data_IF_085683939657
#
_entry.id   IF_085683939657
#
_cell.length_a   1.000
_cell.length_b   1.000
_cell.length_c   1.000
_cell.angle_alpha   90.00
_cell.angle_beta   90.00
_cell.angle_gamma   90.00
#
_symmetry.space_group_name_H-M   'P 1'
#
loop_
_entity.id
_entity.type
_entity.pdbx_description
1 polymer ?
#
# COMPACT_ATOMS: atom_id res chain seq x y z
N UNK A 1 -19.72 2.44 -4.89
CA UNK A 1 -19.36 1.51 -3.76
C UNK A 1 -19.90 1.96 -2.30
N UNK A 2 -20.74 0.66 -2.02
CA UNK A 2 -21.44 0.80 -0.51
C UNK A 2 -20.17 0.48 0.69
N UNK A 3 -19.84 0.65 1.83
CA UNK A 3 -19.63 0.00 2.62
C UNK A 3 -19.70 -1.33 2.89
N UNK A 4 -21.02 -1.91 2.78
CA UNK A 4 -21.41 -3.35 2.49
C UNK A 4 -20.94 -3.83 1.36
N UNK A 5 -19.82 -3.52 0.69
CA UNK A 5 -19.84 -4.25 -0.58
C UNK A 5 -18.21 -4.74 -0.66
N UNK A 6 -18.01 -3.61 0.40
CA UNK A 6 -15.85 -3.69 0.87
C UNK A 6 -15.33 -5.43 1.01
N UNK A 7 -15.95 -6.21 1.39
CA UNK A 7 -15.50 -7.71 2.26
C UNK A 7 -15.69 -8.48 0.57
N UNK A 8 -16.75 -8.24 -0.20
CA UNK A 8 -17.18 -8.76 -1.05
C UNK A 8 -16.12 -8.04 -2.20
N UNK A 9 -15.85 -7.44 -2.50
CA UNK A 9 -14.55 -6.55 -3.47
C UNK A 9 -13.50 -6.98 -3.13
N UNK A 10 -12.76 -7.40 -1.97
CA UNK A 10 -12.07 -7.87 -0.71
C UNK A 10 -11.52 -9.64 -1.31
N UNK A 11 -12.77 -10.29 -1.37
CA UNK A 11 -12.65 -11.71 -2.11
C UNK A 11 -12.69 -11.85 -3.29
N UNK A 12 -13.19 -10.61 -4.16
CA UNK A 12 -12.85 -11.17 -5.57
C UNK A 12 -11.54 -10.92 -5.68
N UNK A 13 -10.95 -9.79 -5.12
CA UNK A 13 -9.67 -9.48 -5.61
C UNK A 13 -9.09 -10.75 -5.36
N UNK A 14 -9.11 -11.28 -3.57
CA UNK A 14 -8.19 -12.74 -3.24
C UNK A 14 -8.49 -14.00 -4.29
N UNK A 15 -9.69 -14.03 -4.93
CA UNK A 15 -9.66 -14.87 -5.91
C UNK A 15 -8.86 -14.83 -7.39
N UNK A 16 -9.00 -13.05 -8.14
CA UNK A 16 -8.02 -13.02 -9.08
C UNK A 16 -6.71 -12.89 -8.61
N UNK A 17 -5.68 -12.85 -7.56
CA UNK A 17 -4.86 -12.52 -7.46
C UNK A 17 -4.40 -14.60 -7.09
N UNK A 18 -5.36 -14.59 -6.34
CA UNK A 18 -5.22 -16.99 -6.02
C UNK A 18 -4.74 -17.60 -7.51
N UNK A 19 -5.68 -16.99 -8.19
CA UNK A 19 -5.55 -17.98 -9.51
C UNK A 19 -4.13 -17.46 -10.34
N UNK A 20 -3.46 -16.25 -10.01
CA UNK A 20 -1.83 -15.78 -10.09
C UNK A 20 -0.88 -16.38 -9.47
N UNK A 21 -1.27 -17.26 -8.24
CA UNK A 21 -0.54 -18.25 -7.11
C UNK A 21 0.42 -16.85 -6.48
N UNK A 22 -0.57 -15.82 -6.41
CA UNK A 22 -0.45 -14.65 -5.16
C UNK A 22 -1.11 -14.32 -4.35
N UNK A 23 -0.60 -14.12 -3.18
CA UNK A 23 -1.14 -13.60 -1.99
C UNK A 23 -1.18 -11.61 -2.02
N UNK A 24 -2.22 -11.00 -1.76
CA UNK A 24 -2.26 -9.50 -1.44
C UNK A 24 -2.18 -9.17 -0.44
N UNK A 25 -1.50 -8.41 -0.44
CA UNK A 25 -1.10 -7.66 1.21
C UNK A 25 -1.70 -5.54 0.66
N UNK A 26 -3.22 -5.43 1.32
CA UNK A 26 -3.54 -4.03 0.47
C UNK A 26 -3.60 -3.45 1.71
N UNK A 27 -2.99 -2.04 1.69
CA UNK A 27 -3.31 -0.67 2.62
C UNK A 27 -3.79 0.72 2.09
N UNK A 28 -5.16 0.82 2.26
CA UNK A 28 -5.04 2.52 1.51
C UNK A 28 -4.66 3.73 2.44
N UNK A 29 -3.74 3.79 3.24
CA UNK A 29 -3.05 4.82 3.51
C UNK A 29 -1.54 4.11 3.95
N UNK A 30 -0.37 3.89 3.37
CA UNK A 30 0.79 3.74 4.23
C UNK A 30 1.21 4.48 5.13
N UNK A 31 0.72 5.60 5.22
CA UNK A 31 1.11 6.40 6.48
C UNK A 31 0.34 6.29 7.62
N UNK A 32 -0.89 5.21 7.35
CA UNK A 32 -1.86 4.51 9.03
C UNK A 32 -1.29 3.53 9.12
N UNK A 33 -1.24 3.59 10.44
CA UNK A 33 -1.55 2.63 11.77
C UNK A 33 -2.99 1.69 11.76
N UNK A 34 -3.63 2.10 11.20
CA UNK A 34 -4.99 1.03 10.75
C UNK A 34 -5.05 0.39 9.78
N UNK A 35 -5.61 -0.77 9.90
CA UNK A 35 -5.64 -1.42 8.75
C UNK A 35 -7.14 -1.65 8.33
N UNK A 36 -6.63 -1.98 6.58
CA UNK A 36 -8.08 -2.00 6.30
C UNK A 36 -9.52 -2.93 6.82
N UNK A 37 -10.41 -2.32 6.69
CA UNK A 37 -11.55 -3.36 7.47
C UNK A 37 -12.88 -3.28 6.30
N UNK A 38 -13.53 -4.21 6.69
CA UNK A 38 -14.81 -4.04 5.97
C UNK A 38 -16.23 -3.55 7.01
N UNK A 39 -17.32 -3.87 6.48
CA UNK A 39 -18.50 -3.00 7.08
C UNK A 39 -18.61 -3.58 8.54
N UNK A 40 -18.53 -4.70 9.21
CA UNK A 40 -18.12 -5.40 10.54
C UNK A 40 -17.15 -5.01 11.55
N UNK A 41 -16.49 -4.29 10.85
CA UNK A 41 -14.87 -4.09 11.44
C UNK A 41 -13.82 -4.91 10.99
N UNK A 42 -13.86 -6.40 10.25
CA UNK A 42 -12.80 -7.16 10.40
C UNK A 42 -11.46 -6.79 9.62
N UNK A 43 -11.00 -6.92 10.13
CA UNK A 43 -9.43 -7.03 9.39
C UNK A 43 -9.44 -7.76 7.60
N UNK A 44 -9.30 -7.04 6.52
CA UNK A 44 -9.40 -7.83 5.57
C UNK A 44 -7.88 -8.52 5.04
N UNK A 45 -6.72 -8.01 5.59
CA UNK A 45 -5.52 -8.65 5.74
C UNK A 45 -5.54 -10.02 6.08
N UNK A 46 -5.97 -9.71 7.32
CA UNK A 46 -6.43 -11.52 8.19
C UNK A 46 -7.38 -12.47 7.60
N UNK A 47 -8.86 -11.68 7.17
CA UNK A 47 -9.78 -12.86 7.40
C UNK A 47 -10.01 -12.80 5.78
N UNK A 48 -9.90 -11.84 5.17
CA UNK A 48 -9.35 -12.49 3.62
C UNK A 48 -8.32 -12.72 3.14
N UNK A 49 -7.55 -11.74 3.19
CA UNK A 49 -6.37 -12.37 2.40
C UNK A 49 -5.42 -13.06 2.95
N UNK A 50 -5.11 -13.53 3.94
CA UNK A 50 -4.62 -14.95 4.36
C UNK A 50 -3.49 -14.32 5.26
N UNK A 51 -3.41 -13.05 5.97
CA UNK A 51 -2.20 -12.72 6.64
C UNK A 51 -2.54 -13.32 8.00
N UNK A 52 -2.43 -14.70 8.74
CA UNK A 52 -3.14 -14.99 10.00
C UNK A 52 -1.75 -14.57 10.83
N UNK A 53 -0.46 -15.01 10.84
CA UNK A 53 0.75 -15.47 11.60
C UNK A 53 1.14 -14.36 12.58
N UNK A 54 0.99 -13.97 13.59
CA UNK A 54 0.88 -12.72 14.35
C UNK A 54 3.02 -12.27 13.71
N UNK A 55 3.57 -12.47 13.31
CA UNK A 55 4.84 -11.73 12.38
C UNK A 55 4.50 -11.02 11.44
N UNK A 56 3.25 -11.72 11.02
CA UNK A 56 3.36 -11.11 9.29
C UNK A 56 1.79 -9.80 9.71
N UNK A 57 1.61 -9.30 10.61
CA UNK A 57 0.69 -8.29 11.02
C UNK A 57 1.62 -7.23 11.11
N UNK A 58 1.73 -6.33 10.00
CA UNK A 58 1.98 -5.28 9.98
C UNK A 58 1.64 -3.99 10.38
N UNK A 59 0.46 -3.98 10.24
CA UNK A 59 -0.37 -3.23 11.00
C UNK A 59 -0.43 -3.04 12.53
N UNK A 60 -0.13 -4.52 12.99
CA UNK A 60 0.34 -4.47 14.53
C UNK A 60 1.46 -3.88 15.09
N UNK A 61 2.42 -3.60 13.81
CA UNK A 61 4.09 -3.25 13.61
C UNK A 61 4.17 -1.75 13.19
N UNK A 62 4.44 -1.16 13.89
CA UNK A 62 4.48 0.54 12.95
C UNK A 62 6.53 0.46 12.56
N UNK A 63 7.00 -0.14 13.20
CA UNK A 63 8.60 0.08 12.74
C UNK A 63 8.34 -0.85 11.48
N UNK A 64 7.72 -2.19 11.60
CA UNK A 64 7.58 -2.85 10.29
C UNK A 64 6.97 -2.08 9.41
N UNK A 65 5.78 -1.51 9.24
CA UNK A 65 5.18 -0.30 8.43
C UNK A 65 6.07 0.83 7.91
N UNK A 66 6.60 1.19 8.90
CA UNK A 66 7.36 2.42 8.26
C UNK A 66 8.71 2.24 7.57
N UNK A 67 9.62 0.67 7.70
CA UNK A 67 10.95 -0.10 7.89
C UNK A 67 10.26 -0.54 6.10
N UNK A 68 9.26 -0.89 5.92
CA UNK A 68 8.81 -1.52 4.48
C UNK A 68 9.18 -0.94 2.97
N UNK A 69 10.81 -1.43 3.00
CA UNK A 69 10.98 -0.95 1.61
C UNK A 69 10.13 -0.28 0.07
N UNK A 70 9.23 -1.86 0.12
CA UNK A 70 8.05 -1.36 -1.00
C UNK A 70 7.10 -0.38 -0.34
N UNK A 71 6.30 -0.28 0.63
CA UNK A 71 5.95 1.05 0.90
C UNK A 71 6.64 2.32 0.67
N UNK A 72 7.80 2.07 1.41
CA UNK A 72 8.57 3.82 1.33
C UNK A 72 9.02 4.02 -0.34
N UNK A 73 8.98 3.26 -1.37
CA UNK A 73 8.94 2.80 -2.59
C UNK A 73 8.28 3.70 -3.47
N UNK A 74 6.92 3.44 -2.97
CA UNK A 74 5.05 4.05 -3.15
C UNK A 74 5.00 5.72 -3.14
N UNK A 75 6.53 6.46 -2.55
CA UNK A 75 6.51 8.08 -2.28
C UNK A 75 7.41 8.49 -3.43
N UNK A 76 7.75 7.41 -4.55
CA UNK A 76 8.67 7.82 -5.02
C UNK A 76 8.39 7.33 -6.62
N UNK A 77 7.35 6.40 -6.59
CA UNK A 77 6.88 5.15 -8.30
C UNK A 77 5.63 5.82 -7.59
N UNK A 78 5.18 5.82 -8.85
CA UNK A 78 3.11 5.75 -8.99
C UNK A 78 3.11 5.47 -9.97
N UNK A 79 3.81 4.30 -10.77
CA UNK A 79 3.77 3.30 -11.90
C UNK A 79 4.13 1.53 -11.30
N UNK A 80 3.50 0.35 -11.48
CA UNK A 80 3.65 -0.76 -11.13
C UNK A 80 5.28 -1.35 -11.13
N UNK A 81 5.65 -1.56 -9.85
CA UNK A 81 7.15 -2.36 -9.89
C UNK A 81 7.18 -3.28 -9.02
N UNK A 82 8.07 -4.10 -9.65
CA UNK A 82 8.67 -5.43 -8.58
C UNK A 82 9.64 -4.91 -7.63
N UNK A 83 9.96 -5.89 -7.22
CA UNK A 83 10.89 -5.50 -6.04
C UNK A 83 11.67 -7.14 -5.35
N UNK A 84 13.08 -6.61 -4.89
CA UNK A 84 13.02 -8.05 -4.03
C UNK A 84 14.68 -7.58 -3.38
N UNK A 85 15.35 -8.23 -2.78
CA UNK A 85 16.40 -8.23 -2.47
C UNK A 85 17.79 -7.30 -2.96
N UNK A 86 17.55 -7.67 -4.53
CA UNK A 86 18.38 -7.71 -5.82
C UNK A 86 18.17 -6.12 -5.78
N UNK A 87 17.03 -5.45 -6.21
CA UNK A 87 16.69 -4.17 -6.69
C UNK A 87 15.30 -4.30 -6.78
N UNK A 88 15.36 -2.87 -7.25
CA UNK A 88 13.53 -2.69 -7.59
C UNK A 88 13.48 -2.25 -8.99
N UNK A 89 12.58 -3.01 -10.18
CA UNK A 89 12.64 -3.12 -11.42
C UNK A 89 11.34 -2.25 -11.77
N UNK A 90 11.37 -1.29 -11.79
CA UNK A 90 10.39 -0.44 -12.84
C UNK A 90 10.54 -0.35 -14.31
N UNK A 91 9.48 -0.02 -14.98
CA UNK A 91 9.28 0.82 -16.53
C UNK A 91 10.59 1.87 -16.87
N UNK A 92 10.52 2.81 -16.19
CA UNK A 92 11.76 3.69 -15.92
C UNK A 92 13.04 3.29 -15.28
N UNK A 93 14.47 4.07 -15.44
CA UNK A 93 14.78 3.92 -13.92
C UNK A 93 14.38 5.17 -13.15
N UNK A 94 14.83 4.50 -11.85
CA UNK A 94 14.32 5.59 -10.92
C UNK A 94 15.50 5.81 -9.68
N UNK A 95 16.26 6.81 -9.89
CA UNK A 95 17.32 7.20 -9.10
C UNK A 95 16.74 7.03 -7.34
N UNK A 96 15.55 7.77 -7.07
CA UNK A 96 15.38 7.67 -6.10
C UNK A 96 15.32 6.25 -5.08
N UNK A 97 14.63 5.17 -6.01
CA UNK A 97 14.65 3.78 -5.65
C UNK A 97 15.74 2.87 -5.73
N UNK A 98 16.55 3.36 -6.50
CA UNK A 98 17.85 2.60 -6.59
C UNK A 98 19.05 2.80 -5.39
N UNK A 99 18.88 4.35 -5.01
CA UNK A 99 19.82 4.58 -3.64
C UNK A 99 18.56 4.02 -1.96
N UNK A 100 18.14 3.07 -2.16
CA UNK A 100 17.08 2.37 -1.42
C UNK A 100 17.78 1.59 -0.73
N UNK A 101 18.09 1.90 0.25
CA UNK A 101 18.50 0.57 1.19
C UNK A 101 17.77 -1.04 1.38
N UNK A 102 17.89 -2.29 0.68
CA UNK A 102 17.02 -3.03 0.62
C UNK A 102 17.66 -4.32 1.92
N UNK A 103 18.83 -3.97 2.19
CA UNK A 103 19.10 -4.74 3.44
C UNK A 103 18.13 -5.31 4.33
N UNK A 104 17.96 -7.19 4.55
CA UNK A 104 17.22 -7.80 4.66
C UNK A 104 15.28 -7.26 4.36
N UNK A 105 15.13 -7.19 3.00
CA UNK A 105 14.20 -6.98 2.37
C UNK A 105 13.21 -8.00 2.65
N UNK A 106 13.25 -9.30 3.02
CA UNK A 106 12.53 -10.53 3.00
C UNK A 106 12.08 -10.24 4.48
N UNK A 107 12.52 -9.86 5.41
CA UNK A 107 12.15 -9.86 6.67
C UNK A 107 11.33 -7.95 6.83
N UNK A 108 11.64 -7.47 6.24
CA UNK A 108 11.10 -5.86 6.28
C UNK A 108 9.72 -5.96 5.22
N UNK A 109 9.90 -6.79 4.25
CA UNK A 109 8.68 -6.70 3.50
C UNK A 109 7.52 -8.23 3.52
N UNK A 110 8.22 -8.84 4.52
CA UNK A 110 7.79 -9.76 4.43
C UNK A 110 7.67 -11.27 3.20
N UNK A 111 8.01 -10.50 2.38
CA UNK A 111 8.66 -11.91 1.34
C UNK A 111 9.73 -11.70 0.72
N UNK A 112 10.34 -12.64 -0.42
CA UNK A 112 11.25 -12.76 -0.81
C UNK A 112 11.17 -11.74 -2.19
N UNK A 113 9.85 -11.41 -2.85
CA UNK A 113 9.90 -10.86 -3.96
C UNK A 113 7.98 -10.08 -3.61
N UNK A 114 8.27 -8.72 -4.30
CA UNK A 114 6.86 -8.33 -4.28
C UNK A 114 6.65 -7.98 -5.84
N UNK A 115 5.45 -7.78 -6.31
CA UNK A 115 4.99 -7.07 -7.42
C UNK A 115 4.07 -6.07 -6.68
N UNK A 116 4.03 -4.99 -6.99
CA UNK A 116 3.87 -3.52 -5.90
C UNK A 116 3.12 -2.29 -6.65
N UNK A 117 2.12 -2.58 -6.86
CA UNK A 117 1.14 -0.98 -7.08
C UNK A 117 0.87 -0.16 -6.09
N UNK A 118 1.26 1.10 -6.31
CA UNK A 118 1.18 2.80 -6.09
C UNK A 118 -0.08 2.62 -6.18
N UNK A 119 -0.87 3.48 -5.51
CA UNK A 119 -2.29 4.28 -5.30
C UNK A 119 -1.91 5.57 -4.85
N UNK A 120 -1.48 6.53 -5.87
CA UNK A 120 -1.94 8.19 -5.19
C UNK A 120 -3.25 8.48 -5.70
N UNK A 121 -4.23 9.11 -4.19
CA UNK A 121 -5.41 9.24 -4.01
C UNK A 121 -5.26 10.87 -3.71
N UNK A 122 -6.31 11.60 -3.97
CA UNK A 122 -6.62 12.97 -3.79
C UNK A 122 -6.08 13.44 -2.48
N UNK A 123 -5.28 14.37 -2.03
CA UNK A 123 -4.85 15.10 -0.65
C UNK A 123 -3.56 14.08 -0.41
N UNK A 124 -2.63 13.92 -1.25
CA UNK A 124 -1.19 13.15 -1.13
C UNK A 124 -1.50 12.36 -0.16
N UNK A 125 -2.52 10.99 0.21
CA UNK A 125 -3.07 10.12 0.58
C UNK A 125 -2.28 8.81 0.00
N UNK A 126 -1.40 7.74 0.49
CA UNK A 126 -1.04 6.94 -0.66
C UNK A 126 -1.73 5.63 -0.38
N UNK A 127 -2.03 4.69 -1.06
CA UNK A 127 -2.60 3.46 -0.92
C UNK A 127 -1.23 2.62 -1.60
N UNK A 128 -1.38 1.18 -1.17
CA UNK A 128 -0.47 0.04 -1.63
C UNK A 128 -1.42 -1.26 -1.87
N UNK A 129 -0.84 -1.88 -3.34
CA UNK A 129 -1.56 -2.72 -2.95
C UNK A 129 -0.09 -3.72 -3.45
N UNK A 130 0.37 -4.75 -2.63
CA UNK A 130 1.30 -5.51 -3.01
C UNK A 130 1.12 -6.93 -3.34
N UNK A 131 1.45 -7.61 -4.17
CA UNK A 131 1.17 -8.85 -4.30
C UNK A 131 2.86 -9.99 -3.92
N UNK A 132 2.49 -11.07 -3.27
CA UNK A 132 3.73 -11.94 -3.14
C UNK A 132 3.27 -12.92 -3.78
N UNK A 133 4.13 -13.71 -4.65
CA UNK A 133 3.87 -15.75 -5.04
C UNK A 133 3.80 -16.06 -3.40
N UNK A 134 2.25 -17.29 -3.38
CA UNK A 134 1.89 -17.98 -2.63
C UNK A 134 3.49 -19.33 -2.27
N UNK A 135 4.03 -19.30 -3.46
CA UNK A 135 5.52 -20.21 -3.76
C UNK A 135 6.47 -18.69 -2.70
N UNK A 136 6.72 -19.25 -1.41
CA UNK A 136 8.13 -18.61 -1.04
C UNK A 136 9.83 -18.41 -1.50
N UNK A 137 9.32 -19.40 -2.60
CA UNK A 137 10.97 -19.46 -3.46
C UNK A 137 10.96 -18.41 -4.25
N UNK A 138 9.68 -17.84 -4.88
CA UNK A 138 10.13 -17.47 -6.09
C UNK A 138 10.72 -15.72 -5.52
N UNK A 139 12.10 -15.47 -6.33
CA UNK A 139 12.32 -14.62 -6.02
C UNK A 139 12.30 -13.46 -7.13
N UNK A 140 11.79 -13.84 -8.87
CA UNK A 140 12.11 -13.27 -10.02
C UNK A 140 10.39 -13.36 -10.41
N UNK A 141 10.20 -11.87 -10.47
CA UNK A 141 8.57 -11.62 -10.72
C UNK A 141 8.66 -10.86 -12.16
N UNK A 142 9.84 -10.85 -12.89
CA UNK A 142 9.47 -10.34 -14.29
C UNK A 142 8.17 -10.80 -15.22
N UNK A 143 7.85 -12.43 -15.25
CA UNK A 143 7.21 -12.44 -16.16
C UNK A 143 5.65 -12.34 -15.55
N UNK A 144 5.14 -12.21 -14.12
CA UNK A 144 4.31 -12.00 -13.76
C UNK A 144 4.17 -10.18 -14.15
N UNK A 145 4.75 -9.50 -13.61
CA UNK A 145 5.12 -8.27 -14.17
C UNK A 145 4.91 -8.04 -15.65
N UNK A 146 5.00 -8.38 -16.36
CA UNK A 146 4.76 -8.48 -17.40
C UNK A 146 3.17 -8.65 -18.29
N UNK A 147 3.41 -9.66 -17.33
CA UNK A 147 1.73 -10.05 -17.69
C UNK A 147 0.79 -9.79 -16.72
N UNK A 148 0.39 -8.98 -15.76
CA UNK A 148 -0.17 -8.92 -15.06
C UNK A 148 -0.27 -7.38 -14.26
N UNK A 149 0.89 -6.43 -14.46
CA UNK A 149 0.89 -5.33 -14.00
C UNK A 149 -0.13 -4.44 -14.06
N UNK A 150 -0.49 -4.19 -15.87
CA UNK A 150 -1.72 -3.34 -15.64
C UNK A 150 -3.11 -3.88 -15.21
N UNK A 151 -3.24 -4.94 -15.34
CA UNK A 151 -4.71 -5.61 -14.99
C UNK A 151 -4.56 -5.23 -13.70
N UNK A 152 -3.90 -5.66 -12.37
CA UNK A 152 -3.30 -5.77 -11.26
C UNK A 152 -3.64 -3.98 -10.58
N UNK A 153 -3.09 -3.04 -11.59
CA UNK A 153 -2.66 -1.68 -11.37
C UNK A 153 -4.35 -1.24 -11.84
N UNK A 154 -5.23 -1.26 -12.50
CA UNK A 154 -6.86 -1.16 -12.66
C UNK A 154 -7.50 -1.76 -11.64
N UNK A 155 -7.30 -3.32 -11.02
CA UNK A 155 -7.70 -3.55 -9.89
C UNK A 155 -7.67 -3.01 -8.51
N UNK A 156 -6.23 -2.83 -8.20
CA UNK A 156 -5.49 -1.97 -6.97
C UNK A 156 -6.39 -0.70 -6.90
N UNK A 157 -6.57 0.27 -7.90
CA UNK A 157 -6.94 1.50 -8.08
C UNK A 157 -8.37 1.19 -7.54
N UNK A 158 -9.01 0.68 -8.49
CA UNK A 158 -10.75 0.62 -8.27
C UNK A 158 -10.98 0.32 -6.93
N UNK A 159 -9.94 -1.30 -6.35
CA UNK A 159 -10.56 -1.77 -4.91
C UNK A 159 -9.95 -0.48 -4.22
N UNK A 160 -8.97 0.11 -3.80
CA UNK A 160 -8.46 1.05 -2.51
C UNK A 160 -9.33 2.12 -2.55
N UNK A 161 -9.83 3.01 -3.93
CA UNK A 161 -10.27 4.18 -4.39
C UNK A 161 -11.77 4.14 -3.46
N UNK A 162 -12.27 2.53 -4.16
CA UNK A 162 -13.63 2.70 -3.44
C UNK A 162 -14.06 1.97 -1.82
N UNK A 163 -13.21 1.65 -1.13
CA UNK A 163 -12.60 1.90 0.06
C UNK A 163 -12.86 2.68 0.64
N UNK A 164 -11.66 3.97 -0.06
CA UNK A 164 -11.58 5.29 0.38
C UNK A 164 -12.68 5.90 0.49
N UNK A 165 -13.64 5.71 -1.08
CA UNK A 165 -14.96 6.67 -1.01
C UNK A 165 -16.08 6.13 0.27
N UNK A 166 -15.88 4.83 0.29
CA UNK A 166 -16.78 3.99 0.90
C UNK A 166 -16.93 4.39 2.09
N UNK A 167 -15.25 4.32 3.39
CA UNK A 167 -15.06 4.91 4.64
C UNK A 167 -15.66 6.57 4.90
N UNK A 168 -14.82 7.13 3.89
CA UNK A 168 -15.13 8.99 3.70
C UNK A 168 -16.50 9.18 4.31
N UNK A 169 -17.48 8.29 3.41
CA UNK A 169 -19.27 8.79 4.21
C UNK A 169 -19.19 8.47 5.54
N UNK A 170 -17.95 8.22 6.08
CA UNK A 170 -18.09 7.97 7.75
C UNK A 170 -16.87 8.85 8.38
N UNK A 171 -16.11 9.00 7.92
CA UNK A 171 -15.02 9.81 8.39
C UNK A 171 -15.29 11.21 7.66
N UNK A 172 -15.68 12.15 8.75
CA UNK A 172 -15.40 14.06 8.64
C UNK A 172 -13.98 13.93 8.46
N UNK A 173 -14.23 14.35 6.49
CA UNK A 173 -12.87 15.11 6.36
C UNK A 173 -13.88 16.28 7.22
N UNK A 174 -12.71 17.02 8.36
CA UNK A 174 -13.49 18.42 9.30
C UNK A 174 -13.05 18.91 8.23
N UNK A 175 -14.73 19.19 7.19
CA UNK A 175 -14.91 20.65 7.01
C UNK A 175 -14.97 22.13 7.37
N UNK A 176 -14.88 21.26 8.35
CA UNK A 176 -15.14 22.59 10.25
C UNK A 176 -13.66 22.53 10.72
N UNK A 177 -12.31 21.56 10.07
CA UNK A 177 -11.38 22.06 10.56
C UNK A 177 -10.79 23.12 10.63
N UNK A 178 -11.51 24.43 10.84
CA UNK A 178 -10.85 25.76 10.81
C UNK A 178 -9.49 26.12 11.37
N UNK A 179 -8.47 25.70 10.53
CA UNK A 179 -6.91 26.45 10.73
C UNK A 179 -6.91 27.32 11.30
N UNK A 180 -6.37 27.45 12.97
CA UNK A 180 -6.50 29.22 13.51
C UNK A 180 -4.96 29.43 12.28
N UNK A 181 -5.41 31.38 12.15
CA UNK A 181 -4.43 31.76 11.40
C UNK A 181 -2.68 31.38 11.85
N UNK A 182 -2.56 30.81 12.93
CA UNK A 182 -0.89 30.44 13.60
C UNK A 182 -0.36 28.76 12.84
N UNK A 183 -1.48 28.13 12.40
CA UNK A 183 -1.70 26.57 12.31
C UNK A 183 -1.48 26.93 10.83
N UNK A 184 -2.12 27.40 9.85
CA UNK A 184 -1.74 28.20 8.63
C UNK A 184 -0.57 28.76 8.50
N UNK A 185 0.11 29.52 9.21
CA UNK A 185 1.44 30.13 9.29
C UNK A 185 2.26 29.10 9.07
N UNK A 186 2.14 28.10 10.32
CA UNK A 186 3.19 27.43 10.29
C UNK A 186 3.34 26.53 9.20
N UNK A 187 1.88 25.94 8.66
CA UNK A 187 2.02 25.27 7.43
C UNK A 187 3.13 25.97 5.83
N UNK A 188 2.54 27.40 5.85
CA UNK A 188 3.33 28.36 5.09
C UNK A 188 4.95 27.80 5.15
N UNK A 189 5.14 28.15 6.63
CA UNK A 189 6.46 27.95 6.55
C UNK A 189 7.36 26.92 5.95
N UNK A 190 6.36 25.79 6.42
CA UNK A 190 6.78 24.42 6.39
C UNK A 190 7.03 24.30 5.22
N UNK A 191 5.73 24.61 4.30
CA UNK A 191 5.75 24.06 2.88
C UNK A 191 6.92 25.11 1.76
N UNK A 192 7.66 26.57 2.53
CA UNK A 192 8.82 27.42 2.12
C UNK A 192 10.22 26.45 2.56
N UNK A 193 9.83 25.30 3.33
CA UNK A 193 11.39 24.60 4.36
C UNK A 193 11.89 25.41 5.35
N UNK A 194 11.38 25.97 5.79
CA UNK A 194 11.68 26.90 6.95
C UNK A 194 11.62 25.74 8.05
N UNK A 195 12.48 25.15 8.65
CA UNK A 195 12.31 24.53 10.15
C UNK A 195 12.64 25.38 11.29
N UNK A 196 12.12 25.18 12.55
CA UNK A 196 12.38 26.08 13.75
C UNK A 196 13.54 26.03 13.66
N UNK A 197 14.54 26.54 13.77
CA UNK A 197 15.71 26.49 14.78
C UNK A 197 15.86 26.54 15.97
#
# INVERSE_FOLDING_TARGET
ACVKDIRRAAEAMQRITAERGMRAAISDNIASKYPLTDEDGGILAAEVFGWNAPEQRWWADTKLALSSPTARACRYESEPFWANEKGFHTRQPNRYLEAMDLSGFEKRALTKAALVIPVHLPFGQIGIASYSPVDTEIEDLSDLYEAYADELMSLSHRFIAGCVKAHRTRQWLPADCQLTKREVECLRWAAIGKTDL
#
